data_IF_717917547005
#
_entry.id   IF_717917547005
#
_cell.length_a   1.000
_cell.length_b   1.000
_cell.length_c   1.000
_cell.angle_alpha   90.00
_cell.angle_beta   90.00
_cell.angle_gamma   90.00
#
_symmetry.space_group_name_H-M   'P 1'
#
loop_
_entity.id
_entity.type
_entity.pdbx_description
1 polymer ?
#
# COMPACT_ATOMS: atom_id res chain seq x y z
N UNK A 1 12.21 -9.06 -5.62
CA UNK A 1 11.61 -7.72 -6.40
C UNK A 1 12.41 -6.88 -6.01
N UNK A 2 12.16 -5.59 -6.90
CA UNK A 2 13.20 -4.25 -6.17
C UNK A 2 12.11 -2.81 -6.80
N UNK A 3 11.32 -2.37 -5.43
CA UNK A 3 10.37 -1.75 -5.47
C UNK A 3 10.74 0.02 -5.04
N UNK A 4 10.72 0.83 -5.90
CA UNK A 4 11.29 2.69 -5.76
C UNK A 4 10.67 2.92 -4.42
N UNK A 5 11.19 3.74 -3.53
CA UNK A 5 10.79 3.98 -2.06
C UNK A 5 10.69 5.87 -2.73
N UNK A 6 9.79 6.29 -2.51
CA UNK A 6 8.82 7.67 -2.43
C UNK A 6 10.12 8.36 -1.87
N UNK A 7 9.92 9.81 -2.10
CA UNK A 7 10.61 10.94 -1.47
C UNK A 7 10.08 11.62 -0.14
N UNK A 8 10.02 10.87 0.97
CA UNK A 8 9.42 11.93 1.95
C UNK A 8 9.14 13.12 1.59
N UNK A 9 7.65 13.90 2.27
CA UNK A 9 7.35 15.12 1.99
C UNK A 9 8.44 15.81 2.98
N UNK A 10 9.02 17.30 2.75
CA UNK A 10 9.31 18.22 3.57
C UNK A 10 8.88 18.27 4.79
N UNK A 11 9.56 18.00 6.24
CA UNK A 11 8.80 18.50 7.67
C UNK A 11 7.58 19.63 7.71
N UNK A 12 8.21 20.59 6.77
CA UNK A 12 6.99 22.11 7.09
C UNK A 12 5.55 21.66 6.15
N UNK A 13 5.44 20.43 4.98
CA UNK A 13 4.78 19.77 4.38
C UNK A 13 3.97 19.01 4.91
N UNK A 14 4.83 18.13 5.75
CA UNK A 14 4.23 17.30 6.22
C UNK A 14 3.44 17.37 7.67
N UNK A 15 3.70 18.69 8.20
CA UNK A 15 3.22 18.93 9.29
C UNK A 15 2.06 20.02 8.80
N UNK A 16 1.95 20.69 8.04
CA UNK A 16 0.97 21.51 7.46
C UNK A 16 -0.26 20.44 7.05
N UNK A 17 0.36 19.01 6.46
CA UNK A 17 -0.89 18.03 6.08
C UNK A 17 -1.42 17.45 7.64
N UNK A 18 -1.02 17.31 8.66
CA UNK A 18 -1.20 17.08 9.69
C UNK A 18 -2.58 17.90 10.29
N UNK A 19 -2.07 18.98 10.15
CA UNK A 19 -2.79 20.15 10.39
C UNK A 19 -4.27 20.06 9.88
N UNK A 20 -4.22 20.52 8.81
CA UNK A 20 -5.16 20.03 7.87
C UNK A 20 -6.46 18.91 8.13
N UNK A 21 -5.45 17.61 8.26
CA UNK A 21 -6.40 16.75 8.32
C UNK A 21 -6.71 16.71 10.33
N UNK A 22 -6.84 17.18 10.91
CA UNK A 22 -6.74 17.71 12.27
C UNK A 22 -7.64 18.38 12.16
N UNK A 23 -7.72 19.84 11.48
CA UNK A 23 -8.92 20.62 11.58
C UNK A 23 -10.35 19.96 10.98
N UNK A 24 -9.96 19.09 9.83
CA UNK A 24 -10.81 18.25 8.98
C UNK A 24 -11.60 17.48 10.06
N UNK A 25 -11.14 16.27 10.71
CA UNK A 25 -11.71 15.90 11.51
C UNK A 25 -12.43 16.70 12.46
N UNK A 26 -11.67 18.02 12.87
CA UNK A 26 -12.75 18.44 14.33
C UNK A 26 -13.60 19.23 13.32
N UNK A 27 -13.96 19.54 12.50
CA UNK A 27 -15.28 20.00 11.46
C UNK A 27 -16.11 18.64 11.55
N UNK A 28 -15.69 17.55 10.77
CA UNK A 28 -16.47 16.40 11.07
C UNK A 28 -17.13 15.69 12.02
N UNK A 29 -16.84 15.88 13.21
CA UNK A 29 -16.98 15.94 14.32
C UNK A 29 -17.89 16.50 15.09
N UNK A 30 -17.88 17.99 14.70
CA UNK A 30 -18.93 19.02 14.96
C UNK A 30 -20.08 19.00 14.20
N UNK A 31 -19.68 18.62 13.30
CA UNK A 31 -20.87 18.44 12.44
C UNK A 31 -22.21 16.97 12.40
N UNK A 32 -21.42 16.37 13.09
CA UNK A 32 -22.28 14.90 13.99
C UNK A 32 -22.39 13.80 12.48
N UNK A 33 -21.45 13.70 11.74
CA UNK A 33 -21.59 12.78 10.59
C UNK A 33 -21.49 11.06 11.20
N UNK A 34 -21.42 10.54 10.38
CA UNK A 34 -21.72 9.38 10.29
C UNK A 34 -19.71 8.49 10.78
N UNK A 35 -20.59 7.15 11.58
CA UNK A 35 -19.29 6.56 12.53
C UNK A 35 -18.00 6.57 11.06
N UNK A 36 -18.41 5.71 9.91
CA UNK A 36 -17.43 5.46 9.10
C UNK A 36 -16.93 6.77 8.45
N UNK A 37 -17.63 8.31 8.08
CA UNK A 37 -16.81 9.48 7.73
C UNK A 37 -16.06 9.45 8.91
N UNK A 38 -16.48 9.74 9.63
CA UNK A 38 -15.39 10.20 11.10
C UNK A 38 -14.30 9.11 11.35
N UNK A 39 -14.11 8.19 11.13
CA UNK A 39 -13.07 7.01 11.05
C UNK A 39 -12.10 7.45 10.29
N UNK A 40 -13.24 7.66 8.55
CA UNK A 40 -12.08 8.31 7.68
C UNK A 40 -11.02 9.08 7.80
N UNK A 41 -11.80 10.17 8.27
CA UNK A 41 -10.93 11.33 8.92
C UNK A 41 -10.44 11.06 9.89
N UNK A 42 -10.20 10.26 10.85
CA UNK A 42 -9.15 9.84 11.83
C UNK A 42 -7.97 8.84 11.63
N UNK A 43 -8.26 8.25 10.65
CA UNK A 43 -7.03 7.31 10.27
C UNK A 43 -6.69 8.49 8.76
N UNK A 44 -6.83 9.21 8.57
CA UNK A 44 -6.04 9.89 7.89
C UNK A 44 -4.91 11.13 8.54
N UNK A 45 -5.69 11.41 9.70
CA UNK A 45 -5.08 11.81 10.93
C UNK A 45 -3.50 11.07 11.52
N UNK A 46 -3.79 9.33 11.50
CA UNK A 46 -3.03 8.89 11.86
C UNK A 46 -1.94 8.40 10.65
N UNK A 47 -2.18 8.56 9.30
CA UNK A 47 -1.21 8.56 8.06
C UNK A 47 -0.60 10.18 7.82
N UNK A 48 -1.37 11.10 8.62
CA UNK A 48 -0.41 12.32 8.54
C UNK A 48 0.33 12.77 9.27
N UNK A 49 0.08 12.02 10.84
CA UNK A 49 1.39 11.95 12.02
C UNK A 49 2.20 10.58 11.52
N UNK A 50 2.14 9.80 10.78
CA UNK A 50 3.16 9.04 10.09
C UNK A 50 4.38 9.45 9.01
N UNK A 51 3.31 10.57 8.40
CA UNK A 51 4.44 11.60 7.14
C UNK A 51 5.32 12.65 8.18
N UNK A 52 4.88 13.07 9.35
CA UNK A 52 5.93 14.31 9.75
C UNK A 52 7.17 13.21 10.47
N UNK A 53 6.43 11.91 11.29
CA UNK A 53 7.71 10.53 12.05
C UNK A 53 8.64 10.34 10.52
N UNK A 54 7.93 10.46 9.52
CA UNK A 54 8.95 10.08 8.43
C UNK A 54 9.55 11.28 7.80
N UNK A 55 9.25 12.32 7.61
CA UNK A 55 10.25 13.74 7.19
C UNK A 55 11.42 14.09 8.16
N UNK A 56 10.96 13.55 9.37
CA UNK A 56 12.12 13.73 10.57
C UNK A 56 13.24 12.65 10.85
N UNK A 57 12.92 11.66 10.09
CA UNK A 57 14.26 10.76 10.00
C UNK A 57 15.22 11.28 8.47
N UNK A 58 16.13 10.80 8.78
CA UNK A 58 16.95 10.75 7.60
C UNK A 58 16.60 9.90 6.34
N UNK A 59 16.90 9.93 5.27
CA UNK A 59 15.85 9.07 4.00
C UNK A 59 16.89 8.12 3.89
N UNK A 60 16.15 6.84 4.20
CA UNK A 60 16.50 5.44 3.67
C UNK A 60 16.93 5.19 2.42
N UNK A 61 17.36 3.85 2.05
CA UNK A 61 17.53 3.56 0.79
C UNK A 61 16.95 3.37 -0.44
N UNK A 62 17.49 4.27 -1.74
CA UNK A 62 15.76 4.68 -2.54
C UNK A 62 15.25 3.19 -2.52
N UNK A 63 15.63 2.14 -2.69
CA UNK A 63 15.03 1.07 -3.22
C UNK A 63 14.61 -0.18 -1.70
N UNK A 64 14.01 -0.35 -2.13
CA UNK A 64 13.25 -1.58 -1.15
C UNK A 64 13.50 -2.78 -1.88
N UNK A 65 14.19 -3.83 -1.56
CA UNK A 65 14.12 -5.12 -2.35
C UNK A 65 13.78 -6.44 -0.93
N UNK A 66 12.55 -6.87 -1.84
CA UNK A 66 11.72 -8.09 -0.91
C UNK A 66 10.89 -9.26 -1.97
N UNK A 67 10.57 -10.12 -1.58
CA UNK A 67 9.97 -11.31 -1.72
C UNK A 67 8.65 -11.72 -2.31
N UNK A 68 8.84 -12.03 -3.68
CA UNK A 68 7.11 -12.63 -4.36
C UNK A 68 7.74 -13.69 -4.92
N UNK A 69 6.66 -14.17 -4.07
CA UNK A 69 6.68 -16.62 -3.95
C UNK A 69 5.30 -17.05 -4.61
N UNK A 70 5.50 -17.86 -5.32
CA UNK A 70 4.55 -18.59 -5.55
C UNK A 70 5.19 -20.03 -5.56
N UNK A 71 3.26 -20.58 -5.04
CA UNK A 71 3.54 -22.10 -4.88
C UNK A 71 2.35 -22.78 -5.65
N UNK A 72 2.42 -23.64 -6.24
CA UNK A 72 1.23 -24.55 -6.89
C UNK A 72 0.71 -25.54 -6.10
N UNK A 73 -0.17 -25.90 -6.01
CA UNK A 73 -1.18 -26.75 -5.58
C UNK A 73 -2.36 -27.24 -6.20
N UNK A 74 -1.91 -28.50 -6.60
CA UNK A 74 -3.29 -29.02 -7.61
C UNK A 74 -3.20 -27.75 -8.73
N UNK A 75 -4.55 -27.70 -9.43
CA UNK A 75 -4.92 -26.39 -10.17
C UNK A 75 -4.91 -25.10 -9.52
N UNK A 76 -4.42 -24.96 -8.58
CA UNK A 76 -4.31 -23.58 -7.22
C UNK A 76 -2.97 -23.08 -7.42
N UNK A 77 -3.00 -21.37 -7.44
CA UNK A 77 -2.30 -20.59 -7.55
C UNK A 77 -1.91 -19.74 -6.53
N UNK A 78 -1.27 -19.80 -5.51
CA UNK A 78 -0.75 -19.33 -4.53
C UNK A 78 0.40 -18.25 -4.67
N UNK A 79 0.27 -17.34 -4.66
CA UNK A 79 1.05 -16.17 -4.56
C UNK A 79 1.36 -15.15 -3.19
N UNK A 80 2.68 -14.82 -2.44
CA UNK A 80 2.88 -14.59 -1.61
C UNK A 80 3.71 -13.09 -2.07
N UNK A 81 2.90 -11.99 -1.31
CA UNK A 81 3.29 -10.49 -1.43
C UNK A 81 3.63 -10.04 -0.20
N UNK A 82 4.74 -8.81 -0.20
CA UNK A 82 5.76 -9.06 0.78
C UNK A 82 4.85 -7.35 1.59
N UNK A 83 3.74 -7.37 1.85
CA UNK A 83 3.00 -6.05 2.88
C UNK A 83 1.22 -6.72 2.43
N UNK A 84 0.56 -4.87 2.19
CA UNK A 84 -0.56 -5.11 2.09
C UNK A 84 -0.82 -4.37 0.66
N UNK A 85 -1.08 -5.13 -0.38
CA UNK A 85 -1.71 -4.91 -1.80
C UNK A 85 -3.25 -4.15 -1.96
N UNK A 86 -3.47 -3.24 -2.53
CA UNK A 86 -4.79 -2.85 -3.02
C UNK A 86 -5.32 -3.66 -3.40
N UNK A 87 -7.23 -3.61 -3.51
CA UNK A 87 -7.89 -4.76 -3.92
C UNK A 87 -7.53 -5.04 -5.22
N UNK A 88 -7.89 -3.68 -5.67
CA UNK A 88 -7.88 -3.87 -7.71
C UNK A 88 -6.17 -4.50 -8.13
N UNK A 89 -5.40 -4.14 -7.66
CA UNK A 89 -3.71 -4.65 -7.56
C UNK A 89 -4.45 -6.56 -7.35
N UNK A 90 -4.94 -6.98 -6.64
CA UNK A 90 -5.28 -8.27 -5.94
C UNK A 90 -5.97 -8.95 -7.08
N UNK A 91 -7.40 -8.01 -7.10
CA UNK A 91 -8.14 -8.89 -8.51
C UNK A 91 -7.34 -8.93 -9.85
N UNK A 92 -6.72 -7.91 -10.46
CA UNK A 92 -6.03 -7.90 -11.71
C UNK A 92 -5.06 -9.12 -11.46
N UNK A 93 -4.31 -9.37 -10.39
CA UNK A 93 -3.16 -10.47 -10.27
C UNK A 93 -4.03 -12.09 -10.51
N UNK A 94 -5.40 -11.80 -10.16
CA UNK A 94 -6.46 -13.06 -10.29
C UNK A 94 -6.87 -13.25 -11.61
N UNK A 95 -6.98 -12.15 -11.86
CA UNK A 95 -7.86 -12.34 -13.22
C UNK A 95 -6.77 -12.85 -14.28
N UNK A 96 -5.37 -12.37 -14.22
CA UNK A 96 -4.31 -12.70 -15.45
C UNK A 96 -3.51 -14.08 -14.62
N UNK A 97 -3.99 -14.39 -13.99
CA UNK A 97 -3.37 -15.69 -13.42
C UNK A 97 -3.16 -16.86 -14.23
N UNK A 98 -2.59 -17.59 -14.30
CA UNK A 98 -2.38 -18.80 -15.28
C UNK A 98 -3.24 -20.04 -15.20
N UNK A 99 -3.97 -19.83 -13.30
CA UNK A 99 -4.28 -20.68 -12.80
C UNK A 99 -5.83 -20.94 -12.34
N UNK A 100 -6.48 -21.80 -12.50
CA UNK A 100 -7.73 -21.80 -12.56
C UNK A 100 -8.42 -21.20 -11.42
N UNK A 101 -7.65 -21.27 -10.00
CA UNK A 101 -8.10 -20.62 -9.11
C UNK A 101 -6.89 -19.90 -8.16
N UNK A 102 -6.92 -18.76 -8.03
CA UNK A 102 -5.34 -17.75 -7.08
C UNK A 102 -5.70 -17.13 -6.10
N UNK A 103 -5.02 -17.66 -5.16
CA UNK A 103 -5.32 -16.59 -4.09
C UNK A 103 -3.62 -16.16 -3.24
N UNK A 104 -3.91 -14.39 -3.22
CA UNK A 104 -3.03 -13.68 -2.74
C UNK A 104 -2.61 -13.63 -1.75
N UNK A 105 -1.12 -13.92 -0.83
CA UNK A 105 -1.32 -14.23 0.26
C UNK A 105 -0.39 -12.74 1.03
N UNK A 106 -1.20 -11.99 1.17
CA UNK A 106 -0.35 -11.02 2.09
C UNK A 106 0.10 -11.31 3.55
N UNK A 107 1.57 -10.53 3.53
CA UNK A 107 2.58 -10.15 4.89
C UNK A 107 3.29 -11.62 4.18
N UNK A 108 3.40 -12.28 3.26
CA UNK A 108 4.51 -13.43 2.90
C UNK A 108 5.82 -12.93 2.84
N UNK A 109 7.12 -13.51 3.26
CA UNK A 109 8.26 -13.44 3.38
C UNK A 109 8.36 -12.32 4.00
N UNK A 110 7.79 -10.71 3.99
CA UNK A 110 7.98 -9.59 4.85
C UNK A 110 6.69 -8.41 5.00
N UNK A 111 6.95 -7.13 5.50
CA UNK A 111 5.98 -6.83 5.70
C UNK A 111 6.37 -5.01 5.45
N UNK A 112 6.54 -4.78 4.16
CA UNK A 112 6.97 -3.37 3.80
C UNK A 112 5.91 -2.30 3.32
N UNK A 113 4.85 -2.48 3.82
CA UNK A 113 3.39 -2.05 4.12
C UNK A 113 2.98 -1.75 2.97
N UNK A 114 1.68 -0.63 2.39
CA UNK A 114 0.82 -0.41 0.99
C UNK A 114 1.22 -0.76 -0.24
N UNK A 115 1.21 -0.75 -1.10
CA UNK A 115 1.21 -1.07 -2.64
C UNK A 115 0.21 0.01 -3.04
N UNK A 116 0.22 1.29 -3.44
CA UNK A 116 -0.96 2.18 -3.91
C UNK A 116 -0.52 2.25 -5.42
N UNK A 117 -1.85 2.36 -5.95
CA UNK A 117 -1.94 2.96 -7.19
C UNK A 117 -1.90 4.25 -7.92
N UNK A 118 -1.88 4.66 -8.78
CA UNK A 118 -1.76 6.32 -9.18
C UNK A 118 -3.54 6.17 -8.62
N UNK A 119 -4.20 6.02 -9.00
CA UNK A 119 -5.78 6.62 -8.13
C UNK A 119 -5.85 6.63 -6.99
N UNK A 120 -5.39 5.81 -6.05
CA UNK A 120 -5.63 5.92 -4.51
C UNK A 120 -4.70 6.98 -4.13
N UNK A 121 -3.25 7.08 -4.76
CA UNK A 121 -2.49 8.25 -4.52
C UNK A 121 -3.24 9.38 -4.53
N UNK A 122 -4.12 9.50 -5.51
CA UNK A 122 -4.93 11.22 -5.62
C UNK A 122 -5.70 11.23 -4.41
N UNK A 123 -6.23 10.00 -3.55
CA UNK A 123 -7.24 10.14 -2.50
C UNK A 123 -6.64 10.77 -0.95
N UNK A 124 -5.52 10.31 -0.71
CA UNK A 124 -4.53 10.61 0.70
C UNK A 124 -5.27 9.88 1.53
N UNK A 125 -5.32 8.78 1.43
CA UNK A 125 -6.05 8.00 2.95
C UNK A 125 -4.95 7.39 3.59
N UNK A 126 -5.31 6.88 4.28
CA UNK A 126 -4.13 6.78 5.54
C UNK A 126 -3.09 5.71 5.19
N UNK A 127 -3.85 4.32 4.07
CA UNK A 127 -2.48 3.16 3.53
C UNK A 127 -2.02 4.04 2.20
N UNK A 128 -2.01 5.08 1.88
CA UNK A 128 -1.51 6.17 1.10
C UNK A 128 -0.26 7.19 1.49
N UNK A 129 -0.80 7.22 2.65
CA UNK A 129 0.34 8.15 3.41
C UNK A 129 1.14 7.17 4.25
N UNK A 130 0.93 6.27 5.14
CA UNK A 130 1.56 5.07 5.31
C UNK A 130 2.85 4.42 4.46
N UNK A 131 2.36 4.04 3.44
CA UNK A 131 2.97 3.66 2.18
C UNK A 131 4.84 4.17 2.22
N UNK A 132 5.38 3.48 2.06
CA UNK A 132 6.73 3.99 1.83
C UNK A 132 7.34 4.13 0.08
N UNK A 133 5.92 3.80 -0.69
CA UNK A 133 5.69 4.18 -1.94
C UNK A 133 4.93 5.01 -2.71
N UNK A 134 5.47 4.74 -4.02
CA UNK A 134 4.54 5.65 -4.66
C UNK A 134 3.39 4.93 -5.73
N UNK A 135 2.93 5.80 -6.86
CA UNK A 135 1.68 4.95 -7.99
C UNK A 135 1.98 3.68 -8.41
N UNK A 136 3.67 3.62 -9.00
CA UNK A 136 4.60 2.42 -9.49
C UNK A 136 4.27 1.30 -8.68
N UNK A 137 4.14 1.19 -7.12
CA UNK A 137 3.81 0.15 -6.55
C UNK A 137 3.22 -0.86 -7.02
N UNK A 138 1.95 -0.49 -7.04
CA UNK A 138 0.74 -1.84 -7.57
C UNK A 138 1.33 -2.66 -9.08
N UNK A 139 1.47 -1.90 -9.92
CA UNK A 139 2.27 -2.25 -11.19
C UNK A 139 3.63 -3.04 -10.72
N UNK A 140 4.68 -2.96 -10.11
CA UNK A 140 5.80 -3.20 -9.91
C UNK A 140 5.41 -4.71 -9.23
N UNK A 141 4.45 -4.84 -8.56
CA UNK A 141 4.00 -6.07 -7.57
C UNK A 141 3.33 -7.13 -8.50
N UNK A 142 2.11 -6.63 -9.14
CA UNK A 142 1.26 -7.59 -10.34
C UNK A 142 2.22 -7.57 -11.24
N UNK A 143 3.07 -6.93 -11.38
CA UNK A 143 4.17 -7.83 -12.84
C UNK A 143 4.94 -8.72 -12.43
N UNK A 144 5.58 -8.55 -11.12
CA UNK A 144 6.17 -9.78 -9.83
C UNK A 144 5.44 -11.01 -9.91
N UNK A 145 3.94 -10.74 -9.14
CA UNK A 145 3.68 -11.71 -9.14
C UNK A 145 3.06 -12.56 -9.87
N UNK A 146 2.45 -12.20 -11.24
CA UNK A 146 2.31 -12.55 -12.53
C UNK A 146 3.28 -13.39 -12.80
N UNK A 147 4.47 -12.86 -12.93
CA UNK A 147 5.61 -13.51 -13.47
C UNK A 147 6.17 -15.19 -12.66
N UNK A 148 5.70 -14.68 -11.12
CA UNK A 148 6.37 -15.29 -10.33
C UNK A 148 5.23 -17.28 -10.53
N UNK A 149 4.24 -16.60 -10.65
CA UNK A 149 2.76 -17.81 -10.65
C UNK A 149 3.10 -18.40 -12.47
N UNK A 150 3.38 -17.73 -13.37
CA UNK A 150 3.64 -18.58 -14.51
C UNK A 150 5.14 -19.41 -14.34
N UNK A 151 5.96 -19.32 -13.53
CA UNK A 151 7.27 -19.81 -13.02
C UNK A 151 6.59 -20.80 -12.04
N UNK A 152 5.50 -20.79 -11.43
CA UNK A 152 5.60 -21.57 -10.23
C UNK A 152 5.08 -23.07 -10.72
N UNK A 153 6.15 -24.05 -10.24
CA UNK A 153 6.13 -25.30 -10.00
C UNK A 153 5.60 -25.97 -9.01
N UNK A 154 5.22 -27.45 -9.06
CA UNK A 154 4.82 -28.58 -8.26
C UNK A 154 5.97 -28.81 -7.82
#
# INVERSE_FOLDING_TARGET
VRFRRRAPLSLPDAEQLLQKAREQLRKLREEGVSHGDLRRAETKVRGAIAEVARAKKPPGSPQIVSEVQALKIGDIGLVGVPGEPFTETVLAIKQCSPFAATAAVSYANDEIGYFPDARSVSAGTYEVLKSPFGSDAAEVLREAALRTLRNART
#
